data_IF_209637097085
#
_entry.id   IF_209637097085
#
_cell.length_a   1.000
_cell.length_b   1.000
_cell.length_c   1.000
_cell.angle_alpha   90.00
_cell.angle_beta   90.00
_cell.angle_gamma   90.00
#
_symmetry.space_group_name_H-M   'P 1'
#
loop_
_entity.id
_entity.type
_entity.pdbx_description
1 polymer ?
#
# COMPACT_ATOMS: atom_id res chain seq x y z
N UNK A 1 -21.60 -3.57 -68.16
CA UNK A 1 -20.32 -3.38 -67.29
C UNK A 1 -20.61 -2.38 -66.06
N UNK A 2 -20.99 -3.39 -65.13
CA UNK A 2 -20.91 -3.36 -63.98
C UNK A 2 -19.97 -3.37 -62.74
N UNK A 3 -19.14 -4.45 -63.33
CA UNK A 3 -17.75 -5.04 -62.36
C UNK A 3 -16.47 -4.26 -62.19
N UNK A 4 -16.90 -2.62 -62.68
CA UNK A 4 -15.85 -1.89 -61.81
C UNK A 4 -16.20 -1.12 -60.87
N UNK A 5 -17.68 -0.80 -60.10
CA UNK A 5 -17.27 -0.20 -59.37
C UNK A 5 -17.23 -0.66 -57.80
N UNK A 6 -18.04 -1.78 -57.78
CA UNK A 6 -17.83 -2.43 -56.13
C UNK A 6 -16.27 -3.14 -55.91
N UNK A 7 -15.76 -3.04 -57.44
CA UNK A 7 -13.94 -3.74 -57.40
C UNK A 7 -13.47 -2.39 -57.19
N UNK A 8 -13.50 -0.97 -57.33
CA UNK A 8 -12.51 0.32 -57.14
C UNK A 8 -13.14 0.37 -55.96
N UNK A 9 -14.61 0.49 -55.25
CA UNK A 9 -14.56 0.69 -54.11
C UNK A 9 -14.09 -0.22 -52.91
N UNK A 10 -14.26 -1.59 -52.86
CA UNK A 10 -13.30 -2.59 -52.45
C UNK A 10 -11.93 -2.28 -52.57
N UNK A 11 -11.26 -1.65 -53.02
CA UNK A 11 -10.03 -1.51 -53.29
C UNK A 11 -9.56 -0.16 -52.57
N UNK A 12 -10.29 0.73 -52.93
CA UNK A 12 -10.16 1.94 -51.92
C UNK A 12 -10.79 2.14 -50.89
N UNK A 13 -10.91 0.97 -49.95
CA UNK A 13 -11.25 0.72 -48.72
C UNK A 13 -10.16 -0.30 -47.96
N UNK A 14 -9.40 -0.36 -48.87
CA UNK A 14 -8.36 -1.56 -48.53
C UNK A 14 -6.77 -0.90 -48.25
N UNK A 15 -6.74 0.38 -49.04
CA UNK A 15 -5.72 1.15 -49.35
C UNK A 15 -5.42 1.97 -48.70
N UNK A 16 -4.81 2.14 -47.27
CA UNK A 16 -4.21 2.51 -46.22
C UNK A 16 -3.70 4.32 -46.63
N UNK A 17 -3.45 4.29 -47.87
CA UNK A 17 -2.71 5.49 -47.54
C UNK A 17 -2.73 6.48 -49.36
N UNK A 18 -4.13 6.44 -49.84
CA UNK A 18 -4.00 7.02 -51.25
C UNK A 18 -5.60 7.94 -51.50
N UNK A 19 -5.84 8.99 -51.18
CA UNK A 19 -6.35 10.00 -52.00
C UNK A 19 -8.19 10.83 -51.30
N UNK A 20 -7.41 11.24 -50.33
CA UNK A 20 -9.00 12.25 -50.06
C UNK A 20 -9.36 13.20 -51.27
N UNK A 21 -9.03 13.04 -52.64
CA UNK A 21 -9.22 14.19 -53.63
C UNK A 21 -10.19 13.11 -54.42
N UNK A 22 -10.78 11.77 -54.38
CA UNK A 22 -11.63 11.08 -55.58
C UNK A 22 -13.47 11.47 -55.57
N UNK A 23 -13.51 11.74 -53.85
CA UNK A 23 -14.83 11.76 -53.71
C UNK A 23 -15.79 12.76 -53.91
N UNK A 24 -15.24 13.49 -54.63
CA UNK A 24 -16.05 14.84 -54.31
C UNK A 24 -16.82 15.33 -55.67
N UNK A 25 -16.61 14.44 -56.74
CA UNK A 25 -17.57 14.46 -58.15
C UNK A 25 -18.72 13.80 -58.08
N UNK A 26 -18.91 12.62 -57.24
CA UNK A 26 -19.94 12.14 -57.47
C UNK A 26 -21.28 11.97 -57.07
N UNK A 27 -21.45 12.96 -55.89
CA UNK A 27 -22.60 13.33 -55.21
C UNK A 27 -23.72 13.01 -56.84
N UNK A 28 -24.66 12.51 -56.72
CA UNK A 28 -25.34 12.11 -57.15
C UNK A 28 -26.46 12.10 -56.33
N UNK A 29 -27.58 13.02 -55.79
CA UNK A 29 -28.42 12.75 -54.83
C UNK A 29 -29.72 12.01 -55.20
N UNK A 30 -28.97 10.76 -54.71
CA UNK A 30 -29.23 9.35 -53.93
C UNK A 30 -28.95 9.17 -52.72
N UNK A 31 -29.71 9.69 -51.64
CA UNK A 31 -30.07 9.47 -50.03
C UNK A 31 -28.22 9.40 -49.22
N UNK A 32 -28.24 11.06 -48.67
CA UNK A 32 -27.70 10.99 -47.94
C UNK A 32 -27.66 9.88 -46.36
N UNK A 33 -28.48 9.47 -45.98
CA UNK A 33 -28.58 8.35 -45.28
C UNK A 33 -28.13 6.73 -45.64
N UNK A 34 -27.37 6.91 -46.98
CA UNK A 34 -26.65 5.75 -47.61
C UNK A 34 -25.28 5.92 -47.66
N UNK A 35 -25.30 7.68 -47.78
CA UNK A 35 -23.93 7.85 -47.10
C UNK A 35 -23.12 7.95 -45.69
N UNK A 36 -24.02 7.87 -45.41
CA UNK A 36 -24.13 7.69 -43.56
C UNK A 36 -23.61 6.27 -43.16
N UNK A 37 -24.47 5.75 -43.79
CA UNK A 37 -24.54 4.28 -43.77
C UNK A 37 -22.75 3.72 -44.26
N UNK A 38 -22.65 4.01 -45.36
CA UNK A 38 -21.16 3.92 -45.91
C UNK A 38 -19.90 4.10 -44.87
N UNK A 39 -20.00 5.50 -44.51
CA UNK A 39 -19.06 6.37 -43.88
C UNK A 39 -18.83 5.67 -42.33
N UNK A 40 -20.29 5.12 -41.73
CA UNK A 40 -20.03 4.24 -40.60
C UNK A 40 -19.50 2.90 -40.43
N UNK A 41 -19.59 2.25 -41.87
CA UNK A 41 -19.11 1.20 -42.26
C UNK A 41 -17.72 0.83 -42.83
N UNK A 42 -16.96 2.26 -43.44
CA UNK A 42 -15.87 2.54 -43.19
C UNK A 42 -14.97 2.27 -41.89
N UNK A 43 -15.87 3.31 -41.15
CA UNK A 43 -15.18 3.86 -39.93
C UNK A 43 -15.12 2.05 -38.88
N UNK A 44 -16.16 1.38 -39.12
CA UNK A 44 -16.07 0.16 -38.42
C UNK A 44 -14.93 -0.62 -39.01
N UNK A 45 -14.62 -0.69 -40.58
CA UNK A 45 -13.58 -1.47 -40.69
C UNK A 45 -12.35 -0.96 -39.98
N UNK A 46 -12.03 0.12 -40.16
CA UNK A 46 -11.23 0.71 -39.78
C UNK A 46 -11.17 0.24 -38.19
N UNK A 47 -11.53 0.85 -37.54
CA UNK A 47 -11.50 0.07 -36.11
C UNK A 47 -11.08 -0.85 -36.17
N UNK A 48 -12.14 -2.17 -36.81
CA UNK A 48 -11.93 -3.93 -36.82
C UNK A 48 -10.33 -3.72 -37.06
N UNK A 49 -10.02 -3.42 -38.38
CA UNK A 49 -8.51 -3.59 -38.67
C UNK A 49 -7.44 -2.98 -37.68
N UNK A 50 -7.27 -1.90 -37.15
CA UNK A 50 -7.06 -1.34 -35.84
C UNK A 50 -6.68 -2.52 -34.75
N UNK A 51 -8.28 -2.77 -34.36
CA UNK A 51 -8.11 -4.03 -33.33
C UNK A 51 -7.63 -5.33 -33.37
N UNK A 52 -7.38 -5.97 -35.04
CA UNK A 52 -6.67 -6.86 -35.24
C UNK A 52 -5.19 -6.67 -35.19
N UNK A 53 -4.86 -5.76 -36.00
CA UNK A 53 -3.21 -5.22 -35.76
C UNK A 53 -2.86 -5.00 -34.36
N UNK A 54 -3.47 -4.73 -33.66
CA UNK A 54 -3.67 -4.70 -31.91
C UNK A 54 -3.20 -6.03 -31.27
N UNK A 55 -4.25 -6.85 -31.92
CA UNK A 55 -4.45 -8.27 -30.89
C UNK A 55 -2.95 -9.00 -31.48
N UNK A 56 -2.68 -9.44 -33.10
CA UNK A 56 -1.42 -9.19 -33.83
C UNK A 56 -0.17 -8.82 -32.96
N UNK A 57 -0.20 -7.93 -32.04
CA UNK A 57 0.59 -7.54 -31.61
C UNK A 57 1.51 -7.83 -30.39
N UNK A 58 -0.39 -7.68 -30.00
CA UNK A 58 -0.39 -8.61 -27.91
C UNK A 58 0.40 -10.12 -28.40
N UNK A 59 -0.46 -10.70 -29.22
CA UNK A 59 -0.21 -12.67 -29.43
C UNK A 59 1.61 -12.93 -29.88
N UNK A 60 1.53 -11.68 -30.67
CA UNK A 60 3.49 -11.66 -30.92
C UNK A 60 4.15 -11.65 -29.78
N UNK A 61 3.22 -10.76 -28.67
CA UNK A 61 4.50 -10.41 -27.50
C UNK A 61 4.21 -11.70 -26.68
N UNK A 62 2.89 -11.94 -26.62
CA UNK A 62 2.63 -13.40 -26.00
C UNK A 62 3.22 -14.33 -26.45
N UNK A 63 3.67 -14.97 -27.88
CA UNK A 63 4.78 -16.09 -28.25
C UNK A 63 6.18 -15.73 -27.72
N UNK A 64 6.48 -14.57 -27.51
CA UNK A 64 8.14 -14.08 -27.64
C UNK A 64 8.67 -14.28 -25.61
N UNK A 65 7.41 -14.64 -24.77
CA UNK A 65 7.44 -14.51 -23.89
C UNK A 65 8.46 -15.03 -22.76
N UNK A 66 9.33 -16.24 -23.50
CA UNK A 66 9.85 -17.18 -22.82
C UNK A 66 11.14 -16.21 -22.19
N UNK A 67 11.62 -15.66 -23.31
CA UNK A 67 12.53 -14.19 -22.84
C UNK A 67 12.47 -13.34 -21.69
N UNK A 68 10.80 -13.28 -21.97
CA UNK A 68 10.92 -11.76 -20.22
C UNK A 68 10.87 -12.58 -19.29
N UNK A 69 10.17 -14.15 -18.57
CA UNK A 69 10.70 -15.25 -17.81
C UNK A 69 11.97 -15.35 -17.33
N UNK A 70 12.95 -15.42 -18.30
CA UNK A 70 14.26 -16.12 -18.26
C UNK A 70 14.77 -14.15 -17.38
N UNK A 71 14.80 -13.23 -18.62
CA UNK A 71 15.49 -12.04 -17.42
C UNK A 71 14.95 -11.90 -16.44
N UNK A 72 13.75 -12.06 -16.01
CA UNK A 72 12.96 -11.61 -14.79
C UNK A 72 13.71 -12.46 -13.55
N UNK A 73 13.95 -14.44 -13.79
CA UNK A 73 14.55 -14.39 -13.15
C UNK A 73 16.39 -14.62 -12.95
N UNK A 74 16.91 -13.90 -13.75
CA UNK A 74 18.15 -13.25 -13.67
C UNK A 74 18.20 -12.10 -13.26
N UNK A 75 17.38 -11.30 -13.13
CA UNK A 75 17.39 -9.95 -12.01
C UNK A 75 17.34 -10.24 -11.05
N UNK A 76 16.06 -10.90 -10.83
CA UNK A 76 15.97 -11.48 -9.11
C UNK A 76 17.20 -12.57 -8.56
N UNK A 77 18.18 -13.05 -9.47
CA UNK A 77 19.27 -13.99 -8.99
C UNK A 77 20.19 -13.23 -8.63
N UNK A 78 20.31 -11.86 -9.42
CA UNK A 78 21.30 -10.71 -9.68
C UNK A 78 20.88 -9.76 -8.55
N UNK A 79 20.00 -9.64 -7.55
CA UNK A 79 19.15 -8.90 -6.43
C UNK A 79 19.06 -7.31 -7.12
N UNK A 80 18.82 -7.46 -8.42
CA UNK A 80 18.28 -6.06 -9.27
C UNK A 80 16.51 -6.01 -9.51
N UNK A 81 15.82 -5.85 -8.33
CA UNK A 81 14.27 -5.64 -8.16
C UNK A 81 13.71 -4.90 -9.31
N UNK A 82 14.08 -3.45 -10.00
CA UNK A 82 13.28 -2.70 -10.84
C UNK A 82 13.43 -3.61 -12.55
N UNK A 83 14.44 -4.08 -12.93
CA UNK A 83 13.79 -4.10 -14.21
C UNK A 83 13.61 -5.82 -13.77
N UNK A 84 13.59 -6.84 -12.22
CA UNK A 84 12.30 -7.50 -12.72
C UNK A 84 11.01 -7.39 -12.39
N UNK A 85 10.89 -6.52 -11.55
CA UNK A 85 9.63 -6.05 -11.83
C UNK A 85 8.63 -5.30 -13.00
N UNK A 86 9.59 -4.39 -13.75
CA UNK A 86 9.56 -4.33 -14.93
C UNK A 86 9.00 -5.69 -15.95
N UNK A 87 9.66 -6.16 -16.12
CA UNK A 87 9.72 -7.46 -16.38
C UNK A 87 8.09 -8.17 -16.36
N UNK A 88 7.76 -8.13 -15.16
CA UNK A 88 6.47 -9.06 -14.47
C UNK A 88 5.34 -8.31 -14.85
N UNK A 89 5.32 -6.98 -14.85
CA UNK A 89 4.44 -5.97 -15.00
C UNK A 89 4.46 -6.44 -16.42
N UNK A 90 5.22 -6.01 -17.22
CA UNK A 90 4.70 -5.93 -18.65
C UNK A 90 3.90 -7.57 -18.78
N UNK A 91 4.47 -8.91 -18.54
CA UNK A 91 4.02 -9.77 -18.44
C UNK A 91 2.48 -9.90 -17.71
N UNK A 92 2.05 -9.51 -16.96
CA UNK A 92 0.78 -9.06 -17.08
C UNK A 92 -0.28 -8.16 -17.16
N UNK A 93 0.63 -7.13 -17.88
CA UNK A 93 -0.30 -6.07 -19.37
C UNK A 93 -0.72 -6.95 -20.20
N UNK A 94 0.24 -7.53 -20.66
CA UNK A 94 -0.05 -8.92 -22.17
C UNK A 94 -1.11 -9.56 -21.34
N UNK A 95 -1.19 -10.16 -20.31
CA UNK A 95 -2.00 -11.07 -19.54
C UNK A 95 -3.39 -10.54 -19.70
N UNK A 96 -3.21 -9.38 -19.29
CA UNK A 96 -4.72 -8.51 -18.89
C UNK A 96 -5.04 -8.02 -20.45
N UNK A 97 -4.25 -7.59 -21.48
CA UNK A 97 -4.68 -7.68 -23.24
C UNK A 97 -5.58 -8.20 -23.90
N UNK A 98 -4.91 -9.59 -23.30
CA UNK A 98 -5.42 -10.99 -24.12
C UNK A 98 -7.07 -11.41 -23.34
N UNK A 99 -7.05 -10.84 -21.86
CA UNK A 99 -8.53 -11.10 -21.38
C UNK A 99 -9.77 -10.16 -21.97
N UNK A 100 -9.10 -8.56 -21.79
CA UNK A 100 -9.88 -7.66 -22.47
C UNK A 100 -10.34 -8.15 -23.90
N UNK A 101 -9.15 -8.49 -24.98
CA UNK A 101 -9.36 -8.90 -25.85
C UNK A 101 -10.73 -9.89 -26.04
N UNK A 102 -10.65 -11.00 -25.29
CA UNK A 102 -11.20 -12.60 -25.21
C UNK A 102 -12.45 -11.86 -24.84
N UNK A 103 -12.70 -11.10 -23.72
CA UNK A 103 -14.14 -10.28 -23.43
C UNK A 103 -14.64 -9.95 -24.94
N UNK A 104 -14.19 -9.20 -25.35
CA UNK A 104 -14.67 -8.71 -26.53
C UNK A 104 -15.93 -9.51 -27.49
N UNK A 105 -14.98 -10.69 -27.43
CA UNK A 105 -15.38 -12.16 -28.52
C UNK A 105 -16.19 -13.11 -27.62
N UNK A 106 -16.35 -13.12 -26.75
CA UNK A 106 -17.31 -13.84 -25.12
C UNK A 106 -16.63 -15.10 -25.77
N UNK A 107 -15.16 -15.26 -25.64
CA UNK A 107 -14.08 -16.15 -24.85
C UNK A 107 -12.91 -16.40 -23.93
N UNK A 108 -13.51 -15.63 -22.80
CA UNK A 108 -12.86 -15.30 -21.76
C UNK A 108 -12.50 -16.60 -21.12
N UNK A 109 -13.09 -17.60 -21.23
CA UNK A 109 -12.57 -18.43 -20.16
C UNK A 109 -11.91 -19.74 -20.84
N UNK A 110 -11.79 -19.54 -22.62
CA UNK A 110 -10.79 -20.26 -23.19
C UNK A 110 -9.82 -20.23 -23.25
N UNK A 111 -9.62 -18.80 -23.33
CA UNK A 111 -8.07 -17.92 -23.03
C UNK A 111 -8.22 -18.02 -21.77
N UNK A 112 -8.39 -17.76 -20.21
CA UNK A 112 -8.11 -17.79 -19.21
C UNK A 112 -7.68 -19.55 -19.00
N UNK A 113 -8.35 -20.25 -19.20
CA UNK A 113 -7.74 -22.03 -19.84
C UNK A 113 -6.36 -21.80 -19.99
N UNK A 114 -6.48 -21.25 -21.13
CA UNK A 114 -4.66 -21.21 -22.06
C UNK A 114 -4.07 -20.74 -21.00
N UNK A 115 -4.18 -19.52 -20.33
CA UNK A 115 -2.99 -18.40 -19.73
C UNK A 115 -2.50 -18.98 -18.47
N UNK A 116 -3.67 -19.97 -17.76
CA UNK A 116 -3.26 -20.47 -16.40
C UNK A 116 -2.30 -21.16 -15.91
N UNK A 117 -2.44 -22.32 -17.54
CA UNK A 117 -1.45 -23.16 -17.42
C UNK A 117 -0.23 -22.61 -17.94
N UNK A 118 0.48 -21.65 -18.90
CA UNK A 118 0.94 -21.05 -19.48
C UNK A 118 1.96 -19.70 -18.22
N UNK A 119 0.83 -18.93 -17.29
CA UNK A 119 1.72 -18.52 -16.26
C UNK A 119 2.01 -19.25 -14.96
N UNK A 120 1.58 -20.37 -14.84
CA UNK A 120 2.19 -21.07 -13.41
C UNK A 120 3.49 -20.81 -13.60
N UNK A 121 4.49 -21.19 -14.45
CA UNK A 121 5.95 -20.82 -14.10
C UNK A 121 6.10 -19.33 -13.65
N UNK A 122 5.61 -18.31 -13.62
CA UNK A 122 5.35 -16.84 -13.39
C UNK A 122 5.11 -16.93 -11.75
N UNK A 123 4.56 -17.51 -11.42
CA UNK A 123 3.97 -17.32 -10.37
C UNK A 123 5.60 -18.22 -9.04
N UNK A 124 6.29 -19.00 -9.78
CA UNK A 124 7.92 -18.97 -9.02
C UNK A 124 8.78 -18.40 -9.15
N UNK A 125 8.37 -17.21 -10.12
CA UNK A 125 8.95 -15.94 -10.31
C UNK A 125 8.50 -14.66 -9.10
N UNK A 126 7.19 -15.21 -9.39
CA UNK A 126 6.83 -14.12 -8.00
C UNK A 126 7.16 -14.44 -6.72
N UNK A 127 7.36 -15.48 -6.76
CA UNK A 127 7.39 -16.10 -5.23
C UNK A 127 8.82 -15.58 -4.94
N UNK A 128 10.02 -15.86 -5.41
CA UNK A 128 11.32 -15.73 -5.37
C UNK A 128 11.43 -13.67 -5.33
N UNK A 129 10.83 -13.29 -6.05
CA UNK A 129 10.52 -11.64 -5.68
C UNK A 129 10.02 -11.47 -4.50
N UNK A 130 9.39 -12.29 -3.84
CA UNK A 130 9.15 -12.29 -2.69
C UNK A 130 9.45 -12.36 -1.88
N UNK A 131 10.35 -13.30 -1.77
CA UNK A 131 11.34 -14.08 -0.70
C UNK A 131 12.52 -12.94 -0.60
N UNK A 132 12.84 -12.66 -1.84
CA UNK A 132 13.71 -11.13 -1.47
C UNK A 132 12.62 -9.89 -1.03
N UNK A 133 11.72 -9.80 -1.48
CA UNK A 133 11.13 -8.64 -0.97
C UNK A 133 11.22 -8.71 0.78
N UNK A 134 10.67 -10.09 1.52
CA UNK A 134 10.76 -9.89 2.97
C UNK A 134 11.85 -9.80 2.99
N UNK A 135 13.10 -9.75 2.52
CA UNK A 135 14.22 -9.53 3.78
C UNK A 135 14.26 -7.90 3.35
N UNK A 136 14.06 -7.22 2.37
CA UNK A 136 13.87 -5.68 2.31
C UNK A 136 13.22 -5.10 3.32
N UNK A 137 11.51 -5.81 3.49
CA UNK A 137 10.92 -5.20 4.53
C UNK A 137 11.64 -5.58 6.08
N UNK A 138 11.91 -6.52 6.14
CA UNK A 138 12.21 -6.74 7.70
C UNK A 138 13.52 -6.21 8.06
N UNK A 139 13.97 -5.81 7.06
CA UNK A 139 15.12 -4.25 7.56
C UNK A 139 14.96 -3.45 7.20
N UNK A 140 13.86 -3.05 7.15
CA UNK A 140 13.26 -1.79 6.14
C UNK A 140 13.14 -0.20 7.28
N UNK A 141 12.88 -0.62 8.49
CA UNK A 141 13.44 0.53 9.38
C UNK A 141 14.65 0.88 9.36
N UNK A 142 15.98 -0.46 9.57
CA UNK A 142 17.02 0.06 9.53
C UNK A 142 17.48 0.52 8.52
N UNK A 143 17.01 0.26 6.98
CA UNK A 143 17.17 0.58 5.77
C UNK A 143 17.02 1.76 5.74
N UNK A 144 16.14 2.48 6.29
CA UNK A 144 15.60 3.79 6.00
C UNK A 144 16.41 4.66 6.57
N UNK A 145 16.72 4.43 8.25
CA UNK A 145 17.87 4.86 8.78
C UNK A 145 19.12 4.92 8.32
N UNK A 146 19.54 4.09 6.92
CA UNK A 146 20.81 3.99 6.66
C UNK A 146 21.54 4.70 5.95
N UNK A 147 22.28 5.13 5.25
CA UNK A 147 22.96 5.88 4.13
C UNK A 147 23.00 5.36 2.62
N UNK A 148 23.13 3.99 3.35
CA UNK A 148 23.31 3.19 1.43
C UNK A 148 22.39 3.56 0.67
N UNK A 149 22.24 4.65 -0.61
CA UNK A 149 21.60 4.92 -1.49
C UNK A 149 21.64 3.30 -2.03
N UNK A 150 22.02 2.18 -2.44
CA UNK A 150 21.43 1.71 -3.13
C UNK A 150 20.21 0.32 -2.49
N UNK A 151 20.48 0.30 -1.29
CA UNK A 151 19.15 -0.91 -0.29
C UNK A 151 18.18 0.28 -0.16
N UNK A 152 18.21 1.35 -0.30
CA UNK A 152 17.12 2.46 -0.10
C UNK A 152 16.13 2.12 -1.29
N UNK A 153 16.92 2.57 -2.38
CA UNK A 153 16.11 2.06 -3.72
C UNK A 153 15.94 1.14 -4.24
N UNK A 154 16.19 -0.04 -3.45
CA UNK A 154 15.63 -1.29 -3.89
C UNK A 154 14.38 -1.38 -2.79
N UNK A 155 14.71 -0.63 -1.62
CA UNK A 155 13.46 -0.91 -0.69
C UNK A 155 12.13 0.06 -1.65
N UNK A 156 12.53 0.95 -1.77
CA UNK A 156 11.97 1.97 -2.93
C UNK A 156 11.09 1.41 -4.12
N UNK A 157 11.62 0.22 -4.28
CA UNK A 157 10.83 -0.10 -5.78
C UNK A 157 10.38 -1.28 -5.10
N UNK A 158 10.40 -1.96 -4.28
CA UNK A 158 9.46 -2.97 -3.69
C UNK A 158 8.08 -2.29 -2.41
N UNK A 159 8.07 -1.15 -2.84
CA UNK A 159 6.70 -0.60 -2.18
C UNK A 159 6.36 -0.11 -3.40
N UNK A 160 6.79 0.38 -4.85
CA UNK A 160 6.41 0.69 -5.36
C UNK A 160 5.46 -0.63 -6.41
N UNK A 161 6.28 -1.76 -6.66
CA UNK A 161 5.43 -2.97 -6.78
C UNK A 161 4.81 -3.49 -6.05
N UNK A 162 4.64 -3.06 -4.90
CA UNK A 162 2.90 -3.52 -4.31
C UNK A 162 2.50 -2.83 -4.57
N UNK A 163 2.62 -1.48 -4.43
CA UNK A 163 1.23 -0.65 -5.12
C UNK A 163 0.93 -0.52 -6.55
N UNK A 164 1.96 -1.22 -7.28
CA UNK A 164 1.51 -1.38 -8.95
C UNK A 164 0.48 -2.88 -8.88
N UNK A 165 0.67 -3.69 -7.99
CA UNK A 165 -0.08 -4.85 -7.58
C UNK A 165 -1.31 -5.29 -7.17
N UNK A 166 -1.87 -4.21 -5.75
CA UNK A 166 -2.55 -4.03 -5.79
C UNK A 166 -3.67 -2.99 -6.97
N UNK A 167 -2.83 -2.65 -7.40
CA UNK A 167 -3.79 -1.45 -8.68
C UNK A 167 -3.71 -2.91 -9.70
N UNK A 168 -3.36 -3.78 -10.12
CA UNK A 168 -3.68 -4.45 -10.68
C UNK A 168 -4.88 -5.36 -10.65
N UNK A 169 -4.66 -6.03 -8.81
CA UNK A 169 -6.27 -6.75 -8.64
C UNK A 169 -6.86 -6.11 -8.39
N UNK A 170 -7.45 -4.63 -8.27
CA UNK A 170 -8.18 -3.73 -8.58
C UNK A 170 -8.58 -3.46 -10.33
N UNK A 171 -7.59 -3.35 -11.17
CA UNK A 171 -8.46 -3.59 -12.36
C UNK A 171 -8.67 -5.01 -13.06
N UNK A 172 -8.48 -6.07 -12.29
CA UNK A 172 -9.18 -7.66 -12.79
C UNK A 172 -10.47 -7.39 -12.46
N UNK A 173 -10.22 -6.85 -11.13
CA UNK A 173 -12.01 -6.74 -10.06
C UNK A 173 -12.81 -5.93 -10.88
N UNK A 174 -12.28 -4.72 -11.17
CA UNK A 174 -13.54 -3.80 -12.19
C UNK A 174 -14.10 -4.55 -13.56
N UNK A 175 -12.94 -5.27 -14.17
CA UNK A 175 -13.22 -5.82 -15.18
C UNK A 175 -14.40 -7.26 -14.81
N UNK A 176 -14.42 -7.59 -13.97
CA UNK A 176 -15.25 -9.21 -13.17
C UNK A 176 -14.22 -10.37 -13.69
N UNK A 177 -12.96 -10.52 -14.03
CA UNK A 177 -11.71 -10.94 -14.36
C UNK A 177 -11.42 -11.96 -13.15
N UNK A 178 -11.61 -13.72 -13.40
CA UNK A 178 -11.41 -14.38 -12.30
C UNK A 178 -10.06 -15.15 -12.34
N UNK A 179 -8.98 -14.62 -12.30
CA UNK A 179 -7.78 -15.06 -12.53
C UNK A 179 -7.00 -15.84 -11.17
N UNK A 180 -6.51 -17.29 -11.46
CA UNK A 180 -5.94 -18.00 -10.60
C UNK A 180 -4.89 -17.43 -10.36
N UNK A 181 -4.46 -17.39 -8.78
CA UNK A 181 -3.24 -16.77 -8.03
C UNK A 181 -3.27 -15.31 -7.77
N UNK A 182 -4.52 -14.99 -8.34
CA UNK A 182 -5.07 -13.21 -8.15
C UNK A 182 -6.06 -13.24 -6.71
N UNK A 183 -6.24 -12.38 -6.13
CA UNK A 183 -5.48 -11.18 -5.34
C UNK A 183 -4.57 -11.69 -4.96
N UNK A 184 -3.08 -10.96 -4.91
CA UNK A 184 -2.09 -11.74 -4.61
C UNK A 184 -1.69 -10.76 -2.88
N UNK A 185 -2.37 -9.85 -2.93
CA UNK A 185 -1.99 -9.66 -1.34
C UNK A 185 -1.08 -9.07 -0.79
N UNK A 186 0.06 -8.87 -1.75
CA UNK A 186 1.32 -8.52 -1.39
C UNK A 186 1.59 -7.06 -0.23
N UNK A 187 0.94 -6.15 -0.61
CA UNK A 187 0.59 -5.13 0.35
C UNK A 187 0.35 -5.57 2.16
N UNK A 188 -1.17 -6.16 1.88
CA UNK A 188 -1.50 -6.83 3.73
C UNK A 188 0.03 -7.84 3.85
N UNK A 189 0.78 -8.68 3.36
CA UNK A 189 1.56 -9.31 3.87
C UNK A 189 2.82 -8.75 4.00
N UNK A 190 3.14 -8.07 3.18
CA UNK A 190 4.20 -7.18 3.39
C UNK A 190 4.11 -6.22 4.68
N UNK A 191 3.45 -5.54 4.76
CA UNK A 191 3.00 -4.33 6.19
C UNK A 191 3.26 -5.16 7.29
N UNK A 192 2.62 -6.53 7.36
CA UNK A 192 2.34 -7.63 8.67
C UNK A 192 3.85 -7.69 9.17
N UNK A 193 4.66 -7.84 8.29
CA UNK A 193 6.30 -8.25 8.25
C UNK A 193 6.89 -6.76 9.19
N UNK A 194 6.58 -5.64 8.61
CA UNK A 194 7.41 -4.47 9.03
C UNK A 194 6.25 -4.28 10.22
N UNK A 195 5.16 -4.42 10.34
CA UNK A 195 4.26 -4.04 11.56
C UNK A 195 4.91 -5.36 13.29
N UNK A 196 5.16 -6.49 12.41
CA UNK A 196 6.05 -7.33 13.69
C UNK A 196 7.66 -6.72 13.73
N UNK A 197 8.28 -6.02 12.72
CA UNK A 197 9.31 -5.91 12.97
C UNK A 197 9.31 -4.52 14.25
N UNK A 198 8.30 -3.60 13.32
CA UNK A 198 8.62 -2.49 14.79
C UNK A 198 8.26 -3.11 15.95
N UNK A 199 6.87 -3.98 16.45
CA UNK A 199 6.59 -4.68 17.42
C UNK A 199 7.74 -5.18 18.24
N UNK A 200 8.93 -5.66 17.80
CA UNK A 200 10.17 -6.48 18.55
C UNK A 200 11.12 -5.90 18.64
N UNK A 201 11.12 -4.45 17.90
CA UNK A 201 11.97 -3.55 18.05
C UNK A 201 11.24 -2.57 19.55
N UNK A 202 10.23 -2.22 19.51
CA UNK A 202 9.53 -1.69 20.40
C UNK A 202 9.47 -2.85 22.13
N UNK A 203 9.83 -3.61 21.76
CA UNK A 203 9.96 -4.64 23.09
C UNK A 203 11.29 -4.53 23.66
N UNK A 204 12.16 -4.64 22.44
CA UNK A 204 13.58 -4.71 22.88
C UNK A 204 14.18 -3.54 23.35
N UNK A 205 13.17 -2.46 23.37
CA UNK A 205 14.07 -1.50 24.26
C UNK A 205 14.04 -0.93 25.49
N UNK A 206 13.93 -2.22 26.23
CA UNK A 206 13.76 -2.77 27.92
C UNK A 206 15.84 -2.88 27.63
N UNK A 207 15.78 -1.72 28.64
CA UNK A 207 17.97 -1.55 28.83
C UNK A 207 17.75 -1.82 30.44
N UNK A 208 16.67 -1.30 31.03
CA UNK A 208 16.72 -0.93 32.80
C UNK A 208 16.02 -1.73 33.15
N UNK A 209 15.64 -2.45 34.59
CA UNK A 209 15.30 -3.17 35.41
C UNK A 209 15.40 -1.87 36.84
N UNK A 210 13.99 -2.38 37.59
CA UNK A 210 13.71 -1.87 39.26
C UNK A 210 15.23 -2.08 40.02
N UNK A 211 15.78 -2.80 39.42
CA UNK A 211 17.57 -3.49 40.34
C UNK A 211 18.10 -2.55 39.83
N UNK A 212 18.54 -1.82 39.19
CA UNK A 212 19.76 -1.04 38.17
C UNK A 212 18.64 0.66 38.64
N UNK A 213 17.66 0.37 38.99
CA UNK A 213 17.68 2.08 38.52
C UNK A 213 15.38 1.84 38.87
N UNK A 214 15.58 2.98 40.22
CA UNK A 214 13.84 3.35 40.98
C UNK A 214 13.12 4.05 39.87
N UNK A 215 13.76 4.44 38.62
CA UNK A 215 13.17 5.10 37.57
C UNK A 215 13.12 4.71 36.51
N UNK A 216 13.19 3.20 36.43
CA UNK A 216 13.51 2.54 35.22
C UNK A 216 12.15 2.57 34.10
N UNK A 217 10.82 2.61 34.88
CA UNK A 217 9.69 2.44 33.64
C UNK A 217 9.98 4.30 32.74
N UNK A 218 9.87 5.05 33.65
CA UNK A 218 10.26 6.35 32.89
C UNK A 218 11.37 6.44 31.60
N UNK A 219 12.67 6.10 32.22
CA UNK A 219 13.67 5.96 31.51
C UNK A 219 13.39 5.11 30.50
N UNK A 220 13.36 3.36 30.40
CA UNK A 220 12.65 2.88 29.61
C UNK A 220 11.97 3.18 28.26
N UNK A 221 11.37 4.05 28.77
CA UNK A 221 9.79 4.59 28.33
C UNK A 221 10.37 5.64 26.90
N UNK A 222 11.50 6.54 27.73
CA UNK A 222 11.48 7.97 27.44
C UNK A 222 12.98 7.06 26.65
N UNK A 223 13.40 6.29 26.58
CA UNK A 223 14.66 5.31 25.52
C UNK A 223 13.56 5.62 24.18
N UNK A 224 12.55 4.30 24.38
CA UNK A 224 11.95 4.33 23.67
C UNK A 224 10.93 5.57 22.54
N UNK A 225 10.53 6.23 23.30
CA UNK A 225 10.17 7.59 22.47
C UNK A 225 11.56 8.46 21.70
N UNK A 226 12.34 7.99 22.51
CA UNK A 226 13.38 8.61 21.45
C UNK A 226 13.79 8.05 20.18
N UNK A 227 13.68 6.79 20.09
CA UNK A 227 14.31 5.87 19.24
C UNK A 227 12.64 5.61 18.20
N UNK A 228 11.93 5.73 18.92
CA UNK A 228 10.52 5.80 17.94
C UNK A 228 10.43 7.23 17.09
N UNK A 229 10.89 8.28 17.28
CA UNK A 229 10.53 9.57 16.94
C UNK A 229 11.92 9.52 16.00
N UNK A 230 13.06 8.87 15.83
CA UNK A 230 14.15 8.65 14.74
C UNK A 230 13.61 8.03 13.53
N UNK A 231 13.06 6.57 14.34
CA UNK A 231 12.68 5.92 13.25
C UNK A 231 11.43 6.32 12.40
N UNK A 232 10.38 6.81 12.96
CA UNK A 232 9.70 7.76 12.35
C UNK A 232 10.48 9.06 11.53
N UNK A 233 11.18 9.94 11.92
CA UNK A 233 11.50 10.94 11.47
C UNK A 233 12.59 10.10 9.65
N UNK A 234 13.03 9.06 9.95
CA UNK A 234 13.30 8.27 8.58
C UNK A 234 12.58 8.28 8.16
N UNK A 235 11.86 7.57 8.34
CA UNK A 235 10.24 6.96 7.45
C UNK A 235 9.60 8.01 6.61
N UNK A 236 9.73 9.44 7.21
CA UNK A 236 9.07 10.37 6.90
C UNK A 236 9.66 11.12 5.65
N UNK A 237 10.81 10.88 5.91
CA UNK A 237 12.41 11.44 4.66
C UNK A 237 12.13 10.34 3.67
N UNK A 238 11.90 9.08 3.82
CA UNK A 238 12.16 8.13 3.17
C UNK A 238 11.05 8.02 1.90
N UNK A 239 9.60 7.87 2.72
CA UNK A 239 8.53 7.95 2.04
C UNK A 239 8.04 9.46 1.70
N UNK A 240 8.37 10.48 1.62
CA UNK A 240 8.10 11.73 0.79
C UNK A 240 8.08 11.42 -0.55
N UNK A 241 9.36 10.16 -1.21
CA UNK A 241 8.88 9.96 -3.24
C UNK A 241 7.51 9.33 -3.14
N UNK A 242 6.39 9.27 -2.40
CA UNK A 242 5.61 8.48 -2.36
C UNK A 242 4.07 9.37 -2.59
N UNK A 243 3.38 9.47 -3.07
CA UNK A 243 1.87 10.24 -3.54
C UNK A 243 1.34 10.13 -2.24
N UNK A 244 0.77 11.33 -1.33
CA UNK A 244 -0.13 11.14 -0.12
C UNK A 244 -1.28 10.55 -0.06
N UNK A 245 -1.36 10.19 -0.96
CA UNK A 245 -3.08 9.62 -1.25
C UNK A 245 -2.55 7.95 -0.65
N UNK A 246 -1.62 7.45 -0.91
CA UNK A 246 -0.94 6.11 -0.50
C UNK A 246 -0.99 5.96 1.30
N UNK A 247 -0.89 6.77 2.16
CA UNK A 247 -1.14 6.69 3.56
C UNK A 247 0.02 5.92 4.01
N UNK A 248 1.04 5.72 3.02
CA UNK A 248 2.07 4.71 3.93
C UNK A 248 2.62 5.00 5.40
N UNK A 249 3.01 6.07 5.63
CA UNK A 249 3.63 7.14 6.65
C UNK A 249 2.65 6.82 7.80
N UNK A 250 1.08 7.15 7.53
CA UNK A 250 0.31 6.47 8.67
C UNK A 250 0.34 4.78 8.79
N UNK A 251 0.41 4.27 7.83
CA UNK A 251 0.87 3.17 8.87
C UNK A 251 1.54 2.71 9.41
N UNK A 252 3.18 3.35 9.40
CA UNK A 252 4.27 3.49 10.56
C UNK A 252 4.06 4.05 11.92
N UNK A 253 2.98 4.95 11.67
CA UNK A 253 2.49 5.78 12.93
C UNK A 253 1.69 4.77 14.02
N UNK A 254 0.68 4.05 12.84
CA UNK A 254 0.14 3.40 13.41
C UNK A 254 0.52 2.12 14.21
N UNK A 255 1.60 1.14 13.50
CA UNK A 255 2.12 0.26 13.77
C UNK A 255 3.38 0.49 15.38
N UNK A 256 4.36 1.48 15.58
CA UNK A 256 4.75 2.44 16.57
C UNK A 256 3.96 2.74 17.74
N UNK A 257 2.16 3.02 17.16
CA UNK A 257 1.74 3.26 18.49
C UNK A 257 0.75 1.74 19.01
N UNK A 258 0.46 1.00 18.07
CA UNK A 258 0.40 -0.33 18.69
C UNK A 258 1.61 -1.14 19.39
N UNK A 259 2.54 -0.81 18.75
CA UNK A 259 3.26 -1.67 20.16
C UNK A 259 3.99 -0.81 21.42
N UNK A 260 3.83 0.49 21.05
CA UNK A 260 3.85 1.18 22.65
C UNK A 260 2.76 1.09 23.45
N UNK A 261 1.56 0.69 22.88
CA UNK A 261 0.50 0.57 23.53
C UNK A 261 -0.09 -0.70 24.01
N UNK A 262 1.04 -1.59 23.35
CA UNK A 262 1.16 -3.52 23.96
C UNK A 262 1.93 -3.16 25.04
N UNK A 263 3.17 -2.60 24.99
CA UNK A 263 4.57 -3.01 26.00
C UNK A 263 3.60 -1.90 26.97
N UNK A 264 2.74 -1.10 27.41
CA UNK A 264 2.49 -0.34 28.50
C UNK A 264 1.74 -1.37 28.77
N UNK A 265 0.68 -1.81 27.61
CA UNK A 265 -0.35 -2.73 28.33
C UNK A 265 0.24 -4.14 29.31
N UNK A 266 1.40 -4.03 28.76
CA UNK A 266 2.40 -5.62 29.51
C UNK A 266 3.00 -4.93 30.57
N UNK A 267 3.26 -3.70 30.63
CA UNK A 267 3.80 -3.14 32.20
C UNK A 267 2.79 -3.17 33.26
N UNK A 268 1.38 -3.15 32.29
CA UNK A 268 0.01 -2.22 33.60
C UNK A 268 -0.40 -3.53 34.17
N UNK A 269 -0.15 -4.90 33.63
CA UNK A 269 -0.34 -6.44 33.57
C UNK A 269 0.62 -6.44 35.06
N UNK A 270 1.82 -6.11 34.53
CA UNK A 270 2.63 -6.39 36.23
C UNK A 270 2.28 -5.47 37.37
N UNK A 271 3.28 -6.31 38.59
CA UNK A 271 2.99 -5.51 39.67
C UNK A 271 4.10 -4.11 39.88
N UNK A 272 3.36 -3.39 39.37
CA UNK A 272 4.11 -2.25 39.63
C UNK A 272 3.51 -1.23 40.92
N UNK A 273 4.73 -0.90 41.65
CA UNK A 273 4.32 -0.21 42.94
C UNK A 273 4.12 1.27 42.39
N UNK A 274 3.95 1.80 43.97
CA UNK A 274 2.76 3.25 43.82
C UNK A 274 3.74 4.50 42.79
N UNK A 275 5.23 4.51 42.73
CA UNK A 275 6.04 5.25 41.90
C UNK A 275 6.41 5.33 40.69
N UNK A 276 6.20 3.40 40.03
CA UNK A 276 6.25 2.71 39.10
C UNK A 276 4.93 3.54 38.28
N UNK A 277 3.96 3.34 38.78
CA UNK A 277 2.17 4.00 38.55
C UNK A 277 2.56 5.27 38.23
N UNK A 278 3.10 5.97 38.69
CA UNK A 278 3.15 7.74 38.85
C UNK A 278 3.87 7.76 37.65
N UNK A 279 4.79 6.99 37.71
CA UNK A 279 5.85 7.06 36.08
C UNK A 279 5.40 7.17 34.96
N UNK A 280 4.32 5.61 35.09
CA UNK A 280 3.58 5.24 33.30
C UNK A 280 2.55 6.34 33.45
N UNK A 281 1.74 6.46 34.54
CA UNK A 281 0.84 7.90 34.04
C UNK A 281 1.21 9.43 33.81
N UNK A 282 2.12 9.13 34.14
CA UNK A 282 2.89 10.85 33.99
C UNK A 282 3.40 11.06 32.53
N UNK A 283 4.28 9.78 31.88
CA UNK A 283 4.31 8.89 30.94
C UNK A 283 3.06 9.24 30.12
N UNK A 284 2.29 8.10 30.11
CA UNK A 284 1.06 8.01 29.07
C UNK A 284 0.32 9.29 29.32
N UNK A 285 0.11 10.30 29.97
CA UNK A 285 -0.44 11.82 30.26
C UNK A 285 0.30 12.78 28.62
N UNK A 286 1.85 12.59 28.85
CA UNK A 286 2.25 13.26 27.67
C UNK A 286 2.83 12.96 26.62
N UNK A 287 2.47 11.34 26.17
CA UNK A 287 2.29 10.72 25.30
C UNK A 287 1.79 11.07 24.48
N UNK A 288 0.22 11.82 24.29
CA UNK A 288 -0.44 12.25 23.37
C UNK A 288 0.30 13.14 22.59
N UNK A 289 1.96 14.08 22.85
CA UNK A 289 2.89 14.82 22.33
C UNK A 289 3.37 13.73 21.45
N UNK A 290 3.16 13.07 20.60
CA UNK A 290 4.37 12.20 19.55
C UNK A 290 4.67 13.64 18.70
N UNK A 291 5.39 14.44 19.21
CA UNK A 291 6.16 15.90 19.23
C UNK A 291 7.03 15.62 17.77
N UNK A 292 6.38 15.53 16.63
CA UNK A 292 7.15 15.30 15.44
C UNK A 292 7.14 17.00 14.55
N UNK A 293 8.21 17.66 15.08
CA UNK A 293 8.61 18.65 14.67
C UNK A 293 8.36 20.24 14.83
N UNK A 294 9.56 20.35 15.63
CA UNK A 294 9.58 22.16 15.52
C UNK A 294 8.90 23.12 16.70
N UNK A 295 9.02 23.83 17.00
CA UNK A 295 8.20 24.93 18.12
C UNK A 295 7.93 26.04 17.60
N UNK A 296 6.93 26.66 18.03
CA UNK A 296 6.33 27.89 18.75
C UNK A 296 5.00 27.77 19.05
N UNK A 297 3.80 26.67 18.89
CA UNK A 297 2.95 26.13 19.26
C UNK A 297 3.01 25.50 20.81
N UNK A 298 4.01 25.33 21.30
CA UNK A 298 3.86 25.18 22.69
C UNK A 298 3.57 25.64 23.78
N UNK A 299 3.62 26.82 23.15
CA UNK A 299 3.01 28.22 24.60
C UNK A 299 1.10 28.33 23.98
N UNK A 300 0.81 28.27 23.18
CA UNK A 300 -0.50 28.10 22.57
C UNK A 300 -1.20 27.06 22.77
N UNK A 301 -0.37 25.86 22.41
CA UNK A 301 -1.41 24.54 23.05
C UNK A 301 -1.44 24.55 24.54
N UNK A 302 -0.51 24.81 25.70
CA UNK A 302 -0.87 25.01 27.21
C UNK A 302 -2.15 25.88 27.19
N UNK A 303 -2.06 27.10 26.72
CA UNK A 303 -3.22 27.95 26.56
C UNK A 303 -4.49 27.31 26.14
N UNK A 304 -4.78 26.14 25.35
CA UNK A 304 -6.15 25.85 24.53
C UNK A 304 -6.38 24.78 25.10
N UNK A 305 -5.32 23.93 25.81
CA UNK A 305 -5.66 22.57 26.53
C UNK A 305 -6.65 23.11 28.40
N UNK A 306 -6.35 24.62 28.35
CA UNK A 306 -7.02 24.84 29.68
C UNK A 306 -8.53 25.56 29.29
N UNK A 307 -8.74 25.29 27.90
CA UNK A 307 -10.33 25.97 27.54
C UNK A 307 -11.11 24.80 27.19
N UNK A 308 -10.81 23.98 26.26
CA UNK A 308 -10.94 22.50 25.83
C UNK A 308 -11.72 21.80 26.63
N UNK A 309 -11.18 21.42 27.87
CA UNK A 309 -12.13 20.24 28.51
C UNK A 309 -13.16 20.25 29.40
N UNK A 310 -14.24 20.88 28.25
CA UNK A 310 -15.50 20.82 28.55
C UNK A 310 -16.52 19.77 28.08
N UNK A 311 -16.33 18.94 26.82
CA UNK A 311 -17.08 18.19 26.31
C UNK A 311 -16.71 16.67 25.67
N UNK A 312 -17.00 15.61 26.34
CA UNK A 312 -16.12 14.20 26.21
C UNK A 312 -17.02 13.85 25.09
N UNK A 313 -17.63 14.26 23.87
CA UNK A 313 -18.39 12.97 22.91
C UNK A 313 -17.91 13.00 21.83
N UNK A 314 -16.70 13.85 21.57
CA UNK A 314 -16.51 13.48 20.19
C UNK A 314 -14.81 12.73 20.09
N UNK A 315 -14.66 12.07 20.44
CA UNK A 315 -13.67 11.08 20.51
C UNK A 315 -13.44 10.26 19.29
N UNK A 316 -14.42 9.56 18.61
CA UNK A 316 -14.71 8.87 17.96
C UNK A 316 -14.40 9.11 16.25
N UNK A 317 -13.28 8.67 16.20
CA UNK A 317 -12.32 8.19 14.49
C UNK A 317 -11.16 8.27 14.91
N UNK A 318 -10.53 7.54 14.69
CA UNK A 318 -8.70 7.25 14.71
C UNK A 318 -7.85 7.70 13.75
N UNK A 319 -7.13 8.49 14.36
CA UNK A 319 -6.23 8.91 14.15
C UNK A 319 -6.90 10.37 13.27
N UNK A 320 -6.75 11.75 13.61
CA UNK A 320 -7.02 12.59 12.64
C UNK A 320 -5.59 13.60 12.27
N UNK A 321 -6.02 13.93 10.57
CA UNK A 321 -4.85 14.47 10.56
C UNK A 321 -5.30 15.86 10.43
N UNK A 322 -4.50 17.08 11.17
CA UNK A 322 -5.04 18.63 11.03
C UNK A 322 -4.29 19.34 9.40
N UNK A 323 -4.66 20.74 9.35
CA UNK A 323 -4.45 21.60 8.25
C UNK A 323 -3.14 21.77 8.41
N UNK A 324 -2.55 20.85 9.14
CA UNK A 324 -0.70 21.64 9.53
C UNK A 324 -0.08 20.25 9.11
N UNK A 325 -0.43 19.06 9.69
CA UNK A 325 0.12 17.42 9.31
C UNK A 325 0.55 17.06 10.66
N UNK A 326 -0.14 17.41 11.38
CA UNK A 326 -0.03 16.71 13.28
C UNK A 326 -1.52 15.43 12.97
N UNK A 327 -0.63 14.72 13.98
CA UNK A 327 -1.18 13.50 14.01
C UNK A 327 -1.75 13.22 15.41
N UNK A 328 -2.82 13.33 15.38
CA UNK A 328 -3.70 13.17 17.18
C UNK A 328 -4.02 11.58 17.40
N UNK A 329 -3.63 10.93 18.59
CA UNK A 329 -3.96 9.89 18.38
C UNK A 329 -4.92 9.75 20.03
N UNK A 330 -5.17 8.46 19.94
CA UNK A 330 -6.62 8.30 21.03
C UNK A 330 -5.95 7.80 22.27
N UNK A 331 -5.26 6.90 21.85
CA UNK A 331 -4.07 6.13 22.96
C UNK A 331 -4.42 6.00 24.10
N UNK A 332 -3.85 7.69 24.70
CA UNK A 332 -3.30 8.21 25.63
C UNK A 332 -5.00 8.40 26.70
N UNK A 333 -5.69 8.55 25.85
CA UNK A 333 -6.74 8.23 26.54
C UNK A 333 -7.30 7.09 27.35
N UNK A 334 -7.16 5.81 26.39
CA UNK A 334 -7.44 4.92 26.25
C UNK A 334 -6.50 3.56 27.39
N UNK A 335 -5.54 4.28 27.80
CA UNK A 335 -4.46 3.67 28.48
C UNK A 335 -4.14 4.27 29.49
N UNK A 336 -4.85 5.54 29.80
CA UNK A 336 -5.35 6.25 30.75
C UNK A 336 -6.32 5.47 31.68
N UNK A 337 -7.35 5.29 30.93
CA UNK A 337 -8.57 4.16 31.29
C UNK A 337 -8.15 3.41 31.92
N UNK A 338 -7.54 2.31 31.03
CA UNK A 338 -7.02 1.36 31.23
C UNK A 338 -6.04 1.12 32.71
N UNK A 339 -5.19 1.86 32.90
CA UNK A 339 -4.71 1.95 34.04
C UNK A 339 -4.88 2.97 35.24
N UNK A 340 -6.35 3.82 35.04
CA UNK A 340 -6.94 4.17 36.32
C UNK A 340 -7.78 2.86 36.83
N UNK A 341 -8.52 2.11 36.08
CA UNK A 341 -8.93 0.96 36.22
C UNK A 341 -8.29 -0.05 37.21
N UNK A 342 -7.12 -0.14 37.21
CA UNK A 342 -5.96 -0.84 37.91
C UNK A 342 -5.92 0.09 39.30
N UNK A 343 -5.53 1.04 39.08
CA UNK A 343 -5.34 1.95 40.11
C UNK A 343 -6.87 2.23 41.18
N UNK A 344 -8.11 2.13 41.23
CA UNK A 344 -8.85 2.15 41.38
C UNK A 344 -9.02 0.14 41.55
N UNK A 345 -9.10 -0.64 40.98
CA UNK A 345 -8.82 -2.09 41.59
C UNK A 345 -7.86 -2.25 42.66
N UNK A 346 -6.69 -1.90 42.79
CA UNK A 346 -5.25 -2.22 44.02
C UNK A 346 -6.29 -0.99 45.61
N UNK A 347 -6.55 -0.19 44.83
CA UNK A 347 -7.93 1.02 46.07
C UNK A 347 -8.40 0.26 46.83
N UNK A 348 -9.73 -1.09 46.14
CA UNK A 348 -11.04 -1.51 46.42
C UNK A 348 -9.86 -3.00 47.23
N UNK A 349 -9.47 -3.42 46.84
CA UNK A 349 -8.65 -4.73 47.74
C UNK A 349 -7.90 -4.02 48.78
N UNK A 350 -7.14 -2.86 48.72
CA UNK A 350 -6.83 -2.29 50.14
C UNK A 350 -7.50 -1.71 50.90
N UNK A 351 -9.09 -1.76 50.69
CA UNK A 351 -10.08 -1.35 51.41
C UNK A 351 -10.66 -2.65 51.97
N UNK A 352 -11.34 -3.67 51.05
CA UNK A 352 -11.41 -5.07 51.63
C UNK A 352 -10.10 -5.65 52.58
N UNK A 353 -8.77 -5.42 52.50
CA UNK A 353 -7.79 -6.15 52.85
C UNK A 353 -8.04 -5.06 54.88
N UNK A 354 -8.37 -3.70 54.41
CA UNK A 354 -8.20 -3.28 55.74
C UNK A 354 -9.21 -3.24 56.63
N UNK A 355 -10.77 -3.93 55.99
CA UNK A 355 -11.49 -4.49 56.94
C UNK A 355 -11.73 -5.40 56.96
N UNK A 356 -10.94 -6.17 56.91
CA UNK A 356 -10.09 -7.74 57.52
C UNK A 356 -9.35 -8.04 58.53
N UNK A 357 -8.68 -6.66 59.42
CA UNK A 357 -8.21 -6.20 60.24
C UNK A 357 -8.93 -5.80 61.24
N UNK A 358 -9.88 -5.75 61.42
CA UNK A 358 -10.99 -4.87 62.51
C UNK A 358 -12.05 -5.56 62.33
N UNK A 359 -11.84 -6.93 62.51
CA UNK A 359 -13.05 -7.78 63.15
C UNK A 359 -12.20 -8.59 64.52
#
# INVERSE_FOLDING_TARGET
MQKSFIKQLLESLLDSDANNGYMKELMIEHDMAYSEELLAMKKYFQETLICEANFRKILENFLEKEDIFEQARNYIANSNLLPAIEKLVKAESIRYHLLVFAESHKEVDAINELLTSYYEPVEQIYAKFIDEAKYYCTQGIDIMRGKNPETKKQLEVIFRAVEIDEKIDKLYENNQFEISNRPHCWNKMLFKIVEERVQQRVEAFQIEDRKLNQNWVIRNLEICRSYIVEDLYAAKHFLRIFPKEHQLYNNFIIFYHNGIASKISELAKGELNKRELIQLLSWIRQYPFVKIIKSETANWALKTVEKEFANIEELRSNILEDEFEHYYTHLPHILYSIVNDQVLKVSENRKLNRIKYFD
#
